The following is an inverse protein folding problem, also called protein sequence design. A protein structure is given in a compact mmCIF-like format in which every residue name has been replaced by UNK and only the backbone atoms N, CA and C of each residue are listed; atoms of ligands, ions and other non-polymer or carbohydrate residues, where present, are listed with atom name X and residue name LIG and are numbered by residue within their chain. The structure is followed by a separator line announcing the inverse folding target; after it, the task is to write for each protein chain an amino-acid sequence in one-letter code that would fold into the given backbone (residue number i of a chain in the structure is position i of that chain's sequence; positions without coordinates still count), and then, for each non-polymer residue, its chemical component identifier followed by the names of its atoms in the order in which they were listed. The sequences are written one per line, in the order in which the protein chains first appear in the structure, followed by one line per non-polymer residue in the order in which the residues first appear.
data_IF_956750092437
#
_entry.id   IF_956750092437
#
_cell.length_a   1.000
_cell.length_b   1.000
_cell.length_c   1.000
_cell.angle_alpha   90.00
_cell.angle_beta   90.00
_cell.angle_gamma   90.00
#
_symmetry.space_group_name_H-M   'P 1'
#
loop_
_entity.id
_entity.type
_entity.pdbx_description
1 polymer ?
#
# COMPACT_ATOMS: atom_id res chain seq x y z
N UNK A 1 26.96 1.46 13.45
CA UNK A 1 25.27 1.72 13.17
C UNK A 1 25.38 2.43 11.55
N UNK A 2 25.81 2.02 10.87
CA UNK A 2 26.53 3.42 9.43
C UNK A 2 25.88 2.55 8.04
N UNK A 3 25.95 1.11 7.97
CA UNK A 3 26.13 0.76 6.57
C UNK A 3 25.09 0.10 6.30
N UNK A 4 23.91 0.69 6.66
CA UNK A 4 22.18 0.21 5.82
C UNK A 4 21.99 1.52 5.39
N UNK A 5 22.32 2.60 5.86
CA UNK A 5 22.07 4.10 5.57
C UNK A 5 22.83 4.30 4.15
N UNK A 6 24.05 4.47 4.13
CA UNK A 6 25.05 4.21 3.31
C UNK A 6 24.54 3.12 1.87
N UNK A 7 24.08 2.19 1.70
CA UNK A 7 23.57 1.63 0.89
C UNK A 7 22.53 1.95 0.32
N UNK A 8 21.43 2.34 1.05
CA UNK A 8 20.26 2.68 0.88
C UNK A 8 20.50 4.53 -0.03
N UNK A 9 21.39 5.12 0.31
CA UNK A 9 21.61 6.43 0.11
C UNK A 9 22.04 6.13 -1.63
N UNK A 10 23.04 5.06 -1.94
CA UNK A 10 24.21 4.92 -2.96
C UNK A 10 22.93 4.47 -4.13
N UNK A 11 21.97 3.33 -3.42
CA UNK A 11 20.61 2.80 -4.36
C UNK A 11 19.51 3.79 -4.96
N UNK A 12 19.45 4.87 -3.65
CA UNK A 12 18.28 5.68 -4.07
C UNK A 12 18.56 6.85 -5.16
N UNK A 13 19.81 7.03 -4.78
CA UNK A 13 20.46 8.18 -5.50
C UNK A 13 20.71 7.30 -7.33
N UNK A 14 20.75 6.72 -7.35
CA UNK A 14 21.41 5.88 -8.84
C UNK A 14 19.93 5.85 -9.36
N UNK A 15 18.90 5.26 -9.01
CA UNK A 15 17.23 5.45 -9.13
C UNK A 15 17.03 6.72 -9.62
N UNK A 16 17.22 7.53 -8.61
CA UNK A 16 17.02 8.99 -8.96
C UNK A 16 17.70 10.03 -9.75
N UNK A 17 18.78 9.74 -10.69
CA UNK A 17 19.07 9.90 -12.02
C UNK A 17 18.37 9.37 -12.71
N UNK A 18 18.37 8.06 -13.27
CA UNK A 18 17.00 7.74 -14.03
C UNK A 18 15.92 8.21 -14.20
N UNK A 19 15.37 8.69 -12.73
CA UNK A 19 13.68 8.68 -12.70
C UNK A 19 13.64 10.74 -12.31
N UNK A 20 14.75 11.58 -12.83
CA UNK A 20 14.78 12.63 -12.24
C UNK A 20 13.96 12.87 -10.73
N UNK A 21 14.06 12.23 -9.63
CA UNK A 21 13.75 12.20 -8.66
C UNK A 21 15.07 13.17 -7.40
N UNK A 22 14.60 13.52 -6.55
CA UNK A 22 15.57 14.08 -5.55
C UNK A 22 16.55 12.97 -5.20
N UNK A 23 17.89 13.62 -5.37
CA UNK A 23 19.02 12.39 -4.68
C UNK A 23 19.23 13.26 -2.96
N UNK A 24 19.46 12.14 -2.30
CA UNK A 24 20.04 12.77 -0.76
C UNK A 24 21.31 12.86 -0.93
N UNK A 25 21.56 14.15 -0.16
CA UNK A 25 23.08 14.86 -0.37
C UNK A 25 23.96 14.13 0.99
N UNK A 26 23.12 13.95 2.01
CA UNK A 26 24.19 13.22 3.48
C UNK A 26 23.48 11.55 3.76
N UNK A 27 23.82 10.88 4.18
CA UNK A 27 23.31 9.58 5.24
C UNK A 27 22.33 10.18 5.51
N UNK A 28 22.90 11.04 7.19
CA UNK A 28 21.65 11.79 8.14
C UNK A 28 20.33 12.08 6.92
N UNK A 29 20.21 12.91 5.97
CA UNK A 29 18.69 13.32 5.13
C UNK A 29 18.48 11.71 5.28
N UNK A 30 19.00 10.55 4.35
CA UNK A 30 18.54 9.37 3.92
C UNK A 30 17.70 8.82 5.02
N UNK A 31 18.46 9.10 6.48
CA UNK A 31 17.93 8.45 7.45
C UNK A 31 17.06 8.72 8.51
N UNK A 32 17.08 10.49 8.10
CA UNK A 32 16.06 11.19 8.58
C UNK A 32 14.63 11.01 7.74
N UNK A 33 14.76 11.07 6.20
CA UNK A 33 13.68 10.62 5.29
C UNK A 33 13.24 8.75 5.90
N UNK A 34 14.11 7.92 5.90
CA UNK A 34 13.85 6.43 6.51
C UNK A 34 12.80 6.71 7.76
N UNK A 35 13.46 7.69 8.88
CA UNK A 35 12.46 7.50 9.73
C UNK A 35 10.86 8.07 10.06
N UNK A 36 10.95 8.83 9.03
CA UNK A 36 9.78 10.27 8.85
C UNK A 36 8.92 9.18 8.22
N UNK A 37 9.54 8.07 6.79
CA UNK A 37 8.23 7.26 5.89
C UNK A 37 7.89 6.71 7.17
N UNK A 38 8.77 5.73 7.42
CA UNK A 38 8.42 4.77 8.93
C UNK A 38 7.45 5.13 9.83
N UNK A 39 7.53 6.35 10.31
CA UNK A 39 6.28 7.40 11.76
C UNK A 39 5.29 7.50 10.58
N UNK A 40 5.19 8.35 9.69
CA UNK A 40 4.35 8.62 8.90
C UNK A 40 3.46 7.12 8.39
N UNK A 41 3.92 5.90 7.72
CA UNK A 41 3.31 5.23 7.08
C UNK A 41 3.16 4.22 7.98
N UNK A 42 3.98 3.65 9.21
CA UNK A 42 4.05 2.97 10.10
C UNK A 42 5.54 1.82 9.81
N UNK A 43 5.73 1.05 10.09
CA UNK A 43 6.50 -0.16 10.17
C UNK A 43 6.41 -1.01 8.45
N UNK A 44 7.45 -1.33 8.08
CA UNK A 44 7.96 -1.27 6.48
C UNK A 44 6.83 -1.83 6.17
N UNK A 45 5.85 -2.44 6.18
CA UNK A 45 4.66 -2.22 5.19
C UNK A 45 2.90 -1.93 5.60
N UNK A 46 3.20 -1.29 6.65
CA UNK A 46 1.71 -1.27 7.33
C UNK A 46 0.97 -0.47 6.03
N UNK A 47 1.34 0.66 5.39
CA UNK A 47 0.30 1.06 4.07
C UNK A 47 -0.14 0.03 3.05
N UNK A 48 0.95 -1.01 2.37
CA UNK A 48 0.67 -1.98 1.55
C UNK A 48 -0.53 -2.69 1.96
N UNK A 49 -0.03 -3.18 3.34
CA UNK A 49 -1.16 -4.11 3.84
C UNK A 49 -2.50 -3.04 4.08
N UNK A 50 -2.21 -2.00 4.55
CA UNK A 50 -3.95 -1.45 4.48
C UNK A 50 -4.72 -1.53 3.08
N UNK A 51 -3.73 -0.67 2.27
CA UNK A 51 -3.98 -0.73 0.77
C UNK A 51 -4.61 -2.41 -0.25
N UNK A 52 -4.06 -3.06 0.67
CA UNK A 52 -4.28 -4.21 0.45
C UNK A 52 -6.00 -5.18 1.14
N UNK A 53 -5.73 -4.62 2.62
CA UNK A 53 -7.27 -4.94 2.91
C UNK A 53 -8.60 -4.19 2.44
N UNK A 54 -8.39 -2.94 2.58
CA UNK A 54 -8.93 -1.66 1.50
C UNK A 54 -9.17 -2.50 0.28
N UNK A 55 -8.10 -2.84 -0.85
CA UNK A 55 -9.18 -3.70 -2.37
C UNK A 55 -9.46 -5.34 -1.61
N UNK A 56 -9.31 -5.38 -0.81
CA UNK A 56 -10.37 -7.06 -0.55
C UNK A 56 -11.26 -6.83 -0.21
N UNK A 57 -11.39 -5.74 0.68
CA UNK A 57 -12.96 -5.75 1.31
C UNK A 57 -13.65 -5.01 -0.29
N UNK A 58 -13.17 -4.35 -1.10
CA UNK A 58 -14.02 -3.89 -2.16
C UNK A 58 -14.11 -4.69 -3.10
N UNK A 59 -13.26 -6.11 -3.30
CA UNK A 59 -13.24 -6.70 -4.07
C UNK A 59 -14.67 -7.92 -3.26
N UNK A 60 -14.52 -8.44 -2.14
CA UNK A 60 -15.78 -8.91 -1.29
C UNK A 60 -16.97 -8.63 -1.52
N UNK A 61 -17.19 -7.23 -1.76
CA UNK A 61 -18.27 -6.29 -1.87
C UNK A 61 -18.74 -6.15 -3.07
N UNK A 62 -17.85 -6.40 -4.09
CA UNK A 62 -17.79 -6.76 -5.65
C UNK A 62 -18.51 -8.93 -5.81
N UNK A 63 -18.18 -9.29 -5.26
CA UNK A 63 -18.22 -10.51 -5.35
C UNK A 63 -19.41 -11.55 -4.39
N UNK A 64 -19.99 -10.60 -3.48
CA UNK A 64 -20.91 -10.74 -2.80
C UNK A 64 -22.52 -10.97 -3.98
N UNK A 65 -22.85 -11.77 -3.79
CA UNK A 65 -24.12 -11.64 -4.97
C UNK A 65 -25.57 -10.65 -4.61
N UNK A 66 -25.75 -9.83 -5.45
CA UNK A 66 -26.99 -8.98 -5.55
C UNK A 66 -27.75 -9.90 -5.95
N UNK A 67 -28.97 -10.59 -5.65
CA UNK A 67 -29.93 -11.28 -5.84
C UNK A 67 -30.34 -12.63 -5.35
N UNK A 68 -30.07 -12.58 -4.01
CA UNK A 68 -31.66 -13.55 -3.86
C UNK A 68 -33.16 -12.53 -3.19
N UNK A 69 -33.69 -12.05 -4.40
CA UNK A 69 -34.63 -11.42 -3.76
C UNK A 69 -35.58 -12.95 -3.88
N UNK A 70 -35.81 -13.41 -3.12
CA UNK A 70 -36.87 -14.86 -2.77
C UNK A 70 -38.10 -14.25 -3.83
N UNK A 71 -37.87 -15.07 -4.97
CA UNK A 71 -38.82 -15.89 -5.66
C UNK A 71 -40.42 -15.35 -5.20
N UNK A 72 -41.36 -14.74 -5.84
CA UNK A 72 -42.72 -14.40 -5.72
C UNK A 72 -43.07 -15.81 -5.52
N UNK A 73 -44.32 -16.23 -4.35
CA UNK A 73 -44.99 -17.04 -4.28
C UNK A 73 -46.08 -17.60 -5.07
N UNK A 74 -45.77 -17.51 -6.66
CA UNK A 74 -47.35 -18.50 -7.09
C UNK A 74 -48.15 -19.35 -6.51
N UNK A 75 -49.28 -18.66 -6.20
CA UNK A 75 -50.04 -19.43 -5.68
C UNK A 75 -51.21 -20.22 -6.86
N UNK A 76 -50.92 -21.14 -7.54
CA UNK A 76 -52.01 -21.58 -7.96
C UNK A 76 -53.28 -21.75 -7.56
N UNK A 77 -54.40 -21.02 -7.63
CA UNK A 77 -55.90 -21.35 -6.80
C UNK A 77 -56.23 -22.01 -8.13
N UNK A 78 -57.16 -23.09 -7.60
CA UNK A 78 -57.65 -23.88 -8.34
C UNK A 78 -59.43 -24.29 -7.96
#
# INVERSE_FOLDING_TARGET
MSYIYELFRDFWNGLAQENGKLKFRTQREAAEFVRRVQNENGGPNAKIVEMRRQYEAVNRAKSAPEGRLSSGRNSAVR
#
